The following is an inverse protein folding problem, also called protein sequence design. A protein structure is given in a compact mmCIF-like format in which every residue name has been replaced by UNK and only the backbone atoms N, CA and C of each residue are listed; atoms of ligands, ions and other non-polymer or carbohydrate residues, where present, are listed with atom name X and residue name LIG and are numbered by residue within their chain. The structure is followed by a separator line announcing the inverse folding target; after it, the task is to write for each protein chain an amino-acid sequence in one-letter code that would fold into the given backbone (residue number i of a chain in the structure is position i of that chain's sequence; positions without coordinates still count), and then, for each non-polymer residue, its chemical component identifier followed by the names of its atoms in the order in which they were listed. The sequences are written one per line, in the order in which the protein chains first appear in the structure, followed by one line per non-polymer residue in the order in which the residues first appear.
data_IF_504906839771
#
_entry.id   IF_504906839771
#
_cell.length_a   1.000
_cell.length_b   1.000
_cell.length_c   1.000
_cell.angle_alpha   90.00
_cell.angle_beta   90.00
_cell.angle_gamma   90.00
#
_symmetry.space_group_name_H-M   'P 1'
#
loop_
_entity.id
_entity.type
_entity.pdbx_description
1 polymer ?
#
# COMPACT_ATOMS: atom_id res chain seq x y z
N UNK A 1 -18.74 -14.79 -3.05
CA UNK A 1 -17.27 -14.94 -3.67
C UNK A 1 -16.12 -13.50 -3.35
N UNK A 2 -16.76 -12.15 -4.51
CA UNK A 2 -15.95 -11.20 -3.54
C UNK A 2 -15.66 -11.10 -2.22
N UNK A 3 -16.58 -10.98 -1.51
CA UNK A 3 -16.90 -10.49 -0.13
C UNK A 3 -15.90 -11.82 0.81
N UNK A 4 -16.48 -12.60 0.44
CA UNK A 4 -15.82 -13.59 1.55
C UNK A 4 -14.91 -14.51 1.06
N UNK A 5 -14.15 -14.40 0.06
CA UNK A 5 -12.72 -15.02 -0.34
C UNK A 5 -12.25 -13.87 -1.45
N UNK A 6 -12.22 -13.02 -2.30
CA UNK A 6 -11.57 -12.20 -2.67
C UNK A 6 -10.76 -11.13 -1.88
N UNK A 7 -11.93 -10.57 -1.33
CA UNK A 7 -11.45 -9.36 -0.89
C UNK A 7 -10.35 -10.10 0.58
N UNK A 8 -10.54 -10.72 1.45
CA UNK A 8 -9.84 -10.93 2.18
C UNK A 8 -8.64 -11.52 2.19
N UNK A 9 -8.26 -12.47 0.98
CA UNK A 9 -7.41 -12.52 0.01
C UNK A 9 -6.23 -11.74 -0.26
N UNK A 10 -6.78 -11.00 -0.64
CA UNK A 10 -6.12 -9.48 -1.76
C UNK A 10 -5.34 -8.76 -0.15
N UNK A 11 -6.56 -8.87 0.78
CA UNK A 11 -5.70 -7.99 2.25
C UNK A 11 -4.63 -8.90 2.49
N UNK A 12 -4.65 -9.96 2.74
CA UNK A 12 -3.91 -11.07 3.31
C UNK A 12 -2.59 -10.98 2.88
N UNK A 13 -2.76 -10.88 1.04
CA UNK A 13 -1.68 -10.96 0.21
C UNK A 13 -0.88 -9.52 0.31
N UNK A 14 -1.78 -7.95 0.33
CA UNK A 14 -1.22 -7.01 0.61
C UNK A 14 -0.22 -6.90 2.04
N UNK A 15 -1.09 -6.66 3.09
CA UNK A 15 -0.26 -6.92 3.79
C UNK A 15 1.01 -7.64 4.40
N UNK A 16 1.09 -8.72 3.78
CA UNK A 16 2.05 -9.71 4.08
C UNK A 16 3.62 -9.21 2.88
N UNK A 17 3.00 -8.63 2.14
CA UNK A 17 4.47 -7.88 0.73
C UNK A 17 4.78 -6.48 0.99
N UNK A 18 3.64 -5.76 2.12
CA UNK A 18 3.97 -3.84 1.79
C UNK A 18 4.05 -3.80 3.23
N UNK A 19 2.82 -4.43 3.89
CA UNK A 19 3.12 -3.48 5.24
C UNK A 19 4.40 -3.88 6.57
N UNK A 20 5.29 -5.01 6.08
CA UNK A 20 6.59 -5.17 6.98
C UNK A 20 7.16 -3.33 6.46
N UNK A 21 7.28 -2.80 5.34
CA UNK A 21 7.75 -2.00 4.78
C UNK A 21 7.40 -0.56 5.37
N UNK A 22 6.23 -0.37 5.63
CA UNK A 22 5.22 0.71 6.09
C UNK A 22 5.67 0.51 7.29
N UNK A 23 5.85 -0.71 7.90
CA UNK A 23 6.25 -0.62 9.89
C UNK A 23 7.79 -0.09 10.24
N UNK A 24 8.65 -0.47 8.99
CA UNK A 24 9.65 -0.34 8.95
C UNK A 24 10.38 1.43 8.98
N UNK A 25 9.79 1.55 7.45
CA UNK A 25 10.12 2.94 7.71
C UNK A 25 9.49 4.02 8.40
N UNK A 26 8.39 3.57 9.42
CA UNK A 26 7.52 4.76 10.13
C UNK A 26 8.89 4.65 11.52
N UNK A 27 9.16 3.25 12.02
CA UNK A 27 10.34 3.35 12.84
C UNK A 27 11.62 3.63 12.67
N UNK A 28 12.07 3.52 11.57
CA UNK A 28 13.11 4.36 11.00
C UNK A 28 12.79 4.60 9.89
N UNK A 29 12.76 6.01 9.63
CA UNK A 29 12.60 7.26 8.62
C UNK A 29 14.01 6.97 7.55
N UNK A 30 15.04 6.96 8.21
CA UNK A 30 16.48 7.52 7.75
C UNK A 30 16.99 5.88 7.23
N UNK A 31 16.21 4.85 7.09
CA UNK A 31 16.66 4.04 6.45
C UNK A 31 15.77 4.02 4.80
N UNK A 32 15.16 4.77 4.38
CA UNK A 32 14.17 5.31 3.56
C UNK A 32 14.82 4.66 2.20
N UNK A 33 15.77 4.55 1.85
CA UNK A 33 16.36 4.35 0.56
C UNK A 33 16.63 2.92 0.44
N UNK A 34 16.70 2.19 1.57
CA UNK A 34 17.33 0.75 1.47
C UNK A 34 15.71 -0.07 1.58
N UNK A 35 14.65 0.85 2.22
CA UNK A 35 13.92 0.02 2.09
C UNK A 35 12.54 0.07 0.96
N UNK A 36 12.86 0.96 0.23
CA UNK A 36 12.66 1.44 -0.80
C UNK A 36 12.85 0.44 -2.14
N UNK A 37 14.44 0.26 -2.44
CA UNK A 37 15.08 -0.08 -3.36
C UNK A 37 14.75 -1.89 -2.89
N UNK A 38 15.12 -2.25 -1.50
CA UNK A 38 14.61 -3.82 -1.16
C UNK A 38 12.66 -4.00 -1.90
N UNK A 39 11.81 -3.00 -1.53
CA UNK A 39 10.79 -3.39 -2.23
C UNK A 39 10.72 -3.52 -3.83
N UNK A 40 11.49 -2.27 -4.40
CA UNK A 40 11.85 -2.67 -5.89
C UNK A 40 12.46 -4.10 -6.15
N UNK A 41 13.56 -4.59 -5.56
CA UNK A 41 13.73 -5.80 -6.00
C UNK A 41 12.82 -7.03 -6.05
N UNK A 42 12.21 -6.76 -4.39
CA UNK A 42 11.08 -7.55 -4.31
C UNK A 42 9.91 -7.71 -4.48
N UNK A 43 9.51 -7.02 -6.06
CA UNK A 43 8.46 -6.56 -6.58
C UNK A 43 8.38 -7.41 -7.86
N UNK A 44 8.24 -8.47 -8.72
CA UNK A 44 8.95 -8.90 -10.05
C UNK A 44 8.01 -8.36 -10.58
N UNK A 45 6.75 -8.31 -10.43
CA UNK A 45 5.83 -7.89 -11.29
C UNK A 45 5.85 -6.68 -11.85
N UNK A 46 6.10 -6.31 -12.59
CA UNK A 46 6.51 -4.67 -13.23
C UNK A 46 4.84 -3.89 -13.31
N UNK A 47 3.71 -4.63 -13.42
CA UNK A 47 2.59 -4.14 -13.31
C UNK A 47 2.58 -3.23 -11.73
N UNK A 48 2.36 -4.40 -10.49
CA UNK A 48 2.63 -3.92 -9.22
C UNK A 48 3.58 -3.10 -8.98
N UNK A 49 5.03 -3.43 -9.15
CA UNK A 49 5.94 -2.23 -9.12
C UNK A 49 5.74 -1.02 -9.43
N UNK A 50 5.20 -0.54 -11.06
CA UNK A 50 4.74 0.59 -11.38
C UNK A 50 3.75 1.48 -10.67
N UNK A 51 2.54 0.58 -10.49
CA UNK A 51 1.68 0.78 -9.74
C UNK A 51 1.93 1.50 -8.27
N UNK A 52 2.78 0.41 -7.55
CA UNK A 52 3.24 1.15 -6.23
C UNK A 52 4.17 2.53 -6.64
N UNK A 53 5.15 2.80 -7.68
CA UNK A 53 5.85 3.65 -7.71
C UNK A 53 5.01 4.84 -7.87
N UNK A 54 4.08 5.05 -8.93
CA UNK A 54 3.14 5.82 -9.34
C UNK A 54 2.35 6.54 -8.22
N UNK A 55 2.03 5.59 -7.27
CA UNK A 55 1.09 6.13 -6.14
C UNK A 55 2.11 6.87 -5.55
N UNK A 56 3.15 6.03 -5.11
CA UNK A 56 4.12 6.99 -3.87
C UNK A 56 5.15 8.32 -4.30
N UNK A 57 4.82 8.48 -5.91
CA UNK A 57 5.74 9.50 -6.47
C UNK A 57 4.55 10.75 -6.42
N UNK A 58 2.94 10.19 -6.46
CA UNK A 58 1.90 10.92 -6.41
C UNK A 58 1.72 11.35 -5.30
N UNK A 59 1.79 10.61 -3.87
CA UNK A 59 1.56 10.84 -2.73
C UNK A 59 3.06 12.18 -2.22
N UNK A 60 4.29 11.50 -2.64
CA UNK A 60 5.39 12.67 -2.23
C UNK A 60 4.92 13.73 -2.88
N UNK A 61 4.56 14.07 -4.45
CA UNK A 61 4.29 15.21 -5.03
C UNK A 61 2.90 16.07 -4.58
N UNK A 62 2.35 15.56 -3.82
CA UNK A 62 0.76 15.72 -2.84
C UNK A 62 1.98 16.92 -1.53
N UNK A 63 2.61 16.07 -0.91
CA UNK A 63 3.47 16.13 0.25
C UNK A 63 4.29 17.47 0.12
N UNK A 64 4.35 17.49 -0.79
CA UNK A 64 5.69 18.39 -1.10
C UNK A 64 4.81 20.09 -1.43
N UNK A 65 3.54 19.91 -1.95
CA UNK A 65 2.96 20.97 -2.36
C UNK A 65 2.10 21.25 -1.18
N UNK A 66 1.72 20.60 -0.65
CA UNK A 66 1.06 20.80 0.83
C UNK A 66 1.66 21.12 1.87
N UNK A 67 2.49 20.82 2.59
CA UNK A 67 3.51 20.33 3.02
C UNK A 67 4.85 21.55 2.99
N UNK A 68 5.04 22.22 1.59
CA UNK A 68 5.90 23.08 1.70
C UNK A 68 7.06 24.10 2.63
N UNK A 69 5.59 24.54 3.57
CA UNK A 69 5.81 25.37 4.36
C UNK A 69 6.77 24.68 5.53
N UNK A 70 5.43 23.32 6.06
CA UNK A 70 6.44 22.39 6.93
C UNK A 70 8.06 21.60 6.99
N UNK A 71 8.22 21.31 5.43
CA UNK A 71 9.14 20.71 5.15
C UNK A 71 10.42 21.57 4.86
N UNK A 72 10.08 23.83 4.85
CA UNK A 72 11.35 24.24 5.16
C UNK A 72 11.87 24.59 6.70
N UNK A 73 10.97 24.17 7.71
CA UNK A 73 11.34 24.53 8.78
C UNK A 73 11.87 22.68 9.46
N UNK A 74 11.49 21.88 8.93
CA UNK A 74 12.37 20.50 8.89
C UNK A 74 13.24 20.56 7.67
N UNK A 75 14.13 20.81 7.50
CA UNK A 75 14.82 20.90 6.56
C UNK A 75 15.79 19.52 5.81
N UNK A 76 14.86 18.57 5.45
CA UNK A 76 15.15 17.43 4.30
C UNK A 76 14.82 17.77 3.29
N UNK A 77 15.16 19.18 2.68
CA UNK A 77 15.52 19.03 1.19
C UNK A 77 16.54 19.19 0.92
N UNK A 78 17.21 17.82 1.38
CA UNK A 78 18.94 17.82 0.93
C UNK A 78 18.55 17.38 -0.43
N UNK A 79 19.25 17.93 -1.38
CA UNK A 79 19.21 17.42 -2.88
C UNK A 79 19.35 16.09 -3.50
N UNK A 80 19.49 14.94 -2.25
CA UNK A 80 19.85 13.15 -2.37
C UNK A 80 18.70 13.07 -2.45
N UNK A 81 17.15 13.20 -2.55
CA UNK A 81 16.01 12.27 -2.03
C UNK A 81 16.03 12.05 -3.87
N UNK A 82 16.43 12.39 -4.68
CA UNK A 82 16.70 11.72 -6.11
C UNK A 82 17.21 10.47 -6.35
N UNK A 83 16.96 9.25 -5.37
CA UNK A 83 17.65 8.33 -5.27
C UNK A 83 16.92 7.28 -5.44
N UNK A 84 15.55 7.70 -4.79
CA UNK A 84 14.82 6.39 -4.60
C UNK A 84 13.50 6.29 -5.51
N UNK A 85 13.04 4.93 -5.87
CA UNK A 85 12.04 4.70 -7.00
C UNK A 85 10.74 5.27 -6.57
N UNK A 86 9.92 5.65 -5.08
CA UNK A 86 9.29 6.37 -4.63
C UNK A 86 8.08 5.38 -4.49
N UNK A 87 8.59 4.05 -3.77
CA UNK A 87 7.41 3.12 -3.51
C UNK A 87 6.25 3.49 -2.39
N UNK A 88 4.78 3.44 -2.44
CA UNK A 88 4.11 3.60 -1.77
C UNK A 88 4.15 3.49 -0.23
N UNK A 89 4.30 2.37 0.27
CA UNK A 89 4.39 1.96 1.62
C UNK A 89 5.93 2.43 2.34
N UNK A 90 7.26 2.17 1.61
CA UNK A 90 7.95 3.36 2.82
C UNK A 90 7.66 4.53 2.82
N UNK A 91 7.41 4.96 1.86
CA UNK A 91 7.10 6.89 1.77
C UNK A 91 5.73 7.16 2.53
N UNK A 92 4.79 5.80 2.81
CA UNK A 92 3.54 5.90 3.31
C UNK A 92 4.14 6.17 5.17
N UNK A 93 4.91 4.98 5.33
CA UNK A 93 5.41 4.96 6.67
C UNK A 93 6.68 6.63 7.29
N UNK A 94 7.03 6.81 6.13
CA UNK A 94 7.72 7.92 7.02
C UNK A 94 6.97 9.03 7.10
N UNK A 95 6.02 9.34 6.18
CA UNK A 95 4.95 10.46 5.94
C UNK A 95 4.07 10.80 7.09
N UNK A 96 3.49 9.66 7.61
CA UNK A 96 2.92 9.44 8.71
C UNK A 96 4.01 9.27 9.80
N UNK A 97 4.65 9.29 9.89
CA UNK A 97 5.57 9.54 11.09
C UNK A 97 5.74 11.23 11.33
N UNK A 98 5.73 11.72 10.36
CA UNK A 98 6.23 13.13 10.31
C UNK A 98 5.21 14.16 10.25
N UNK A 99 3.85 13.47 10.08
CA UNK A 99 2.25 13.83 10.72
C UNK A 99 2.35 13.41 12.15
N UNK A 100 3.11 12.83 12.88
CA UNK A 100 2.47 12.29 14.45
C UNK A 100 1.82 11.98 14.29
N UNK A 101 1.03 10.73 13.40
CA UNK A 101 -0.30 9.96 13.53
C UNK A 101 0.89 8.87 14.39
N UNK A 102 0.08 7.88 14.96
CA UNK A 102 0.64 6.13 15.35
C UNK A 102 0.87 5.07 14.54
N UNK A 103 1.75 4.33 14.85
CA UNK A 103 2.17 3.67 14.71
C UNK A 103 1.03 2.08 13.97
N UNK A 104 -0.12 2.07 14.55
CA UNK A 104 -0.98 1.30 14.26
C UNK A 104 -1.90 1.79 13.86
N UNK A 105 -2.23 3.45 13.95
CA UNK A 105 -3.23 4.30 12.86
C UNK A 105 -3.20 4.16 11.35
N UNK A 106 -1.48 4.04 11.32
CA UNK A 106 -0.55 4.60 9.82
C UNK A 106 -1.20 3.11 9.53
N UNK A 107 -0.35 1.80 9.62
CA UNK A 107 -0.81 0.38 9.45
C UNK A 107 -2.56 0.05 8.88
N UNK A 108 -3.02 0.89 10.12
CA UNK A 108 -4.83 0.58 9.56
C UNK A 108 -5.14 1.12 8.42
N UNK A 109 -4.64 2.15 8.18
CA UNK A 109 -5.00 3.28 7.19
C UNK A 109 -4.37 2.77 6.37
N UNK A 110 -2.92 2.39 5.97
CA UNK A 110 -2.84 1.81 4.77
C UNK A 110 -3.56 0.85 4.15
N UNK A 111 -3.85 -0.24 4.79
CA UNK A 111 -4.53 -1.57 4.41
C UNK A 111 -6.33 -1.25 3.99
N UNK A 112 -6.46 -0.30 4.79
CA UNK A 112 -7.97 0.23 4.56
C UNK A 112 -8.22 1.10 3.47
N UNK A 113 -7.03 1.78 3.07
CA UNK A 113 -7.14 2.50 1.90
C UNK A 113 -7.07 1.37 0.42
N UNK A 114 -6.34 0.49 0.85
CA UNK A 114 -6.23 -0.88 -0.59
C UNK A 114 -7.39 -1.24 -0.78
N UNK A 115 -8.32 -1.52 1.06
CA UNK A 115 -9.77 -2.51 0.64
C UNK A 115 -10.80 -1.21 0.01
N UNK A 116 -10.48 0.02 0.11
CA UNK A 116 -11.31 0.75 -0.27
C UNK A 116 -10.94 1.07 -1.94
N UNK A 117 -9.91 1.07 -2.20
CA UNK A 117 -9.41 0.88 -3.72
C UNK A 117 -9.90 -0.56 -4.55
N UNK A 118 -9.69 -1.36 -3.51
CA UNK A 118 -10.07 -2.78 -4.28
C UNK A 118 -11.90 -2.70 -4.81
N UNK A 119 -12.49 -2.22 -3.76
CA UNK A 119 -13.81 -2.31 -3.19
C UNK A 119 -14.52 -1.08 -4.40
N UNK A 120 -13.62 0.08 -4.49
CA UNK A 120 -14.23 1.06 -5.80
C UNK A 120 -13.93 0.50 -6.77
N UNK A 121 -12.88 -0.59 -7.29
CA UNK A 121 -12.52 -1.22 -8.45
C UNK A 121 -13.81 -2.78 -9.14
N UNK A 122 -14.45 -2.88 -7.83
CA UNK A 122 -14.99 -3.78 -8.00
C UNK A 122 -16.62 -2.87 -8.33
N UNK A 123 -16.67 -2.16 -7.66
CA UNK A 123 -18.02 -0.88 -8.37
C UNK A 123 -17.58 -0.65 -10.13
N UNK A 124 -16.84 -0.15 -10.05
CA UNK A 124 -16.55 0.22 -11.33
C UNK A 124 -17.00 -0.96 -12.33
N UNK A 125 -16.16 -1.46 -12.17
CA UNK A 125 -16.52 -3.34 -12.56
C UNK A 125 -17.75 -4.15 -12.85
N UNK A 126 -18.71 -3.51 -12.22
CA UNK A 126 -19.88 -3.77 -12.04
C UNK A 126 -20.52 -5.14 -11.23
N UNK A 127 -19.53 -5.30 -10.48
CA UNK A 127 -19.09 -6.41 -9.46
C UNK A 127 -20.17 -6.71 -8.18
N UNK A 128 -20.39 -4.94 -7.77
CA UNK A 128 -21.68 -4.92 -6.90
C UNK A 128 -21.87 -3.29 -7.08
N UNK A 129 -23.17 -2.69 -6.58
CA UNK A 129 -23.42 -1.83 -6.51
C UNK A 129 -22.76 -0.70 -5.27
N UNK A 130 -22.89 0.41 -5.09
CA UNK A 130 -22.50 1.36 -4.52
C UNK A 130 -23.11 0.97 -3.31
N UNK A 131 -23.89 0.88 -2.87
CA UNK A 131 -24.50 0.83 -1.73
C UNK A 131 -24.30 -0.41 -0.53
N UNK A 132 -23.93 -1.65 -1.45
CA UNK A 132 -23.23 -2.53 -0.66
C UNK A 132 -21.45 -2.53 -0.82
N UNK A 133 -21.12 -1.75 -1.14
CA UNK A 133 -19.76 -1.23 -1.00
C UNK A 133 -19.66 -0.36 -0.04
N UNK A 134 -20.68 0.24 0.31
CA UNK A 134 -20.25 1.33 1.54
C UNK A 134 -20.65 0.58 2.66
N UNK A 135 -21.96 -0.59 2.70
CA UNK A 135 -22.09 -1.96 3.43
C UNK A 135 -20.85 -2.74 4.16
N UNK A 136 -20.06 -3.15 3.55
CA UNK A 136 -18.99 -3.59 3.57
C UNK A 136 -17.91 -2.82 3.97
N UNK A 137 -17.23 -1.40 3.15
CA UNK A 137 -16.24 -0.21 4.07
C UNK A 137 -16.73 0.10 5.30
N UNK A 138 -18.18 0.17 5.95
CA UNK A 138 -18.08 0.45 7.17
C UNK A 138 -18.65 -0.96 7.99
N UNK A 139 -18.81 -1.93 7.85
CA UNK A 139 -18.80 -3.66 8.42
C UNK A 139 -17.71 -3.48 9.37
N UNK A 140 -17.93 -4.07 10.69
CA UNK A 140 -16.93 -4.30 11.38
C UNK A 140 -16.80 -5.88 11.20
N UNK A 141 -17.03 -6.54 10.08
CA UNK A 141 -16.61 -7.52 9.77
C UNK A 141 -14.71 -7.09 8.86
N UNK A 142 -15.07 -6.34 7.95
CA UNK A 142 -13.65 -5.44 7.47
C UNK A 142 -12.73 -4.94 8.09
N UNK A 143 -13.13 -4.42 9.47
CA UNK A 143 -12.29 -3.66 10.32
C UNK A 143 -11.89 -4.92 10.93
N UNK A 144 -12.02 -6.04 11.42
CA UNK A 144 -11.84 -7.01 12.10
C UNK A 144 -11.13 -8.14 11.39
N UNK A 145 -10.99 -8.48 10.14
CA UNK A 145 -10.13 -8.99 9.00
C UNK A 145 -8.69 -7.65 9.05
N UNK A 146 -9.11 -6.77 8.78
CA UNK A 146 -7.82 -5.86 8.68
C UNK A 146 -6.99 -6.36 10.00
N UNK A 147 -7.25 -6.16 10.93
CA UNK A 147 -6.83 -5.89 12.30
C UNK A 147 -6.25 -7.42 12.91
N UNK A 148 -6.76 -8.17 12.48
CA UNK A 148 -6.69 -9.68 12.38
C UNK A 148 -4.62 -9.96 11.69
N UNK A 149 -5.27 -9.81 9.85
CA UNK A 149 -4.07 -9.50 9.10
C UNK A 149 -3.33 -8.92 9.60
N UNK A 150 -2.84 -7.62 10.21
CA UNK A 150 -1.71 -6.79 10.81
C UNK A 150 -1.20 -7.29 12.50
N UNK A 151 -2.26 -8.26 13.02
CA UNK A 151 -1.46 -8.48 13.96
C UNK A 151 -0.27 -10.04 13.32
N UNK A 152 -0.80 -10.67 12.22
CA UNK A 152 -0.25 -11.71 11.64
C UNK A 152 1.44 -10.83 11.46
N UNK A 153 1.51 -9.94 10.80
CA UNK A 153 2.43 -9.13 9.65
C UNK A 153 2.92 -8.19 10.97
N UNK A 154 2.84 -7.81 12.35
CA UNK A 154 3.10 -6.70 12.87
C UNK A 154 4.95 -6.68 13.27
N UNK A 155 5.08 -8.16 13.34
CA UNK A 155 6.65 -8.09 13.52
C UNK A 155 7.61 -8.66 12.56
N UNK A 156 6.72 -9.09 11.64
CA UNK A 156 7.48 -9.38 9.85
C UNK A 156 8.47 -8.39 9.66
N UNK A 157 9.89 -9.04 9.50
CA UNK A 157 10.65 -8.12 8.75
C UNK A 157 10.52 -7.94 7.74
N UNK A 158 11.11 -6.68 7.29
CA UNK A 158 11.10 -6.69 5.30
C UNK A 158 11.56 -7.56 4.28
N UNK A 159 12.89 -8.11 5.00
CA UNK A 159 13.45 -9.52 4.61
C UNK A 159 12.87 -10.67 4.55
N UNK A 160 11.75 -10.64 5.34
CA UNK A 160 10.32 -11.96 5.55
C UNK A 160 9.46 -11.72 4.73
N UNK A 161 9.01 -10.45 4.30
CA UNK A 161 8.06 -9.65 3.51
C UNK A 161 8.19 -10.84 1.85
N UNK A 162 6.78 -11.30 2.03
CA UNK A 162 6.42 -12.11 0.79
C UNK A 162 4.79 -12.44 0.15
N UNK A 163 4.50 -12.90 -0.92
CA UNK A 163 3.38 -13.29 -1.47
C UNK A 163 2.83 -14.34 -0.83
N UNK A 164 1.88 -14.66 0.42
CA UNK A 164 1.08 -15.67 0.94
C UNK A 164 -0.50 -16.25 0.20
N UNK A 165 -0.47 -15.84 -0.99
CA UNK A 165 -1.75 -16.17 -1.76
C UNK A 165 -0.90 -16.10 -3.05
N UNK A 166 -0.29 -16.69 -3.89
CA UNK A 166 0.57 -17.19 -4.96
C UNK A 166 -0.57 -16.55 -6.01
N UNK A 167 -1.85 -17.12 -5.89
CA UNK A 167 -2.96 -16.95 -7.11
C UNK A 167 -2.92 -14.85 -7.83
N UNK A 168 -3.20 -14.53 -6.31
CA UNK A 168 -2.83 -12.89 -6.58
C UNK A 168 -1.52 -12.44 -7.48
N UNK A 169 -0.51 -12.72 -7.45
CA UNK A 169 0.59 -12.95 -8.02
C UNK A 169 0.25 -13.37 -9.45
N UNK A 170 0.11 -14.43 -9.71
CA UNK A 170 -0.38 -15.30 -10.96
C UNK A 170 -1.56 -13.61 -11.93
N UNK A 171 -2.26 -13.56 -11.09
CA UNK A 171 -3.66 -12.59 -11.68
C UNK A 171 -2.75 -11.45 -11.90
N UNK A 172 -2.00 -10.72 -11.36
CA UNK A 172 -1.65 -9.23 -11.40
C UNK A 172 -0.28 -9.62 -12.37
N UNK A 173 0.13 -10.50 -12.34
CA UNK A 173 1.22 -10.75 -13.88
C UNK A 173 0.42 -10.94 -14.92
N UNK A 174 -0.85 -11.07 -14.93
CA UNK A 174 -1.37 -11.51 -16.52
C UNK A 174 -2.11 -10.21 -16.81
N UNK A 175 -2.55 -8.75 -15.89
CA UNK A 175 -2.72 -7.77 -15.99
C UNK A 175 -2.45 -7.28 -17.76
N UNK A 176 -0.93 -7.58 -18.02
CA UNK A 176 -0.70 -7.34 -19.22
C UNK A 176 -0.99 -7.81 -20.16
N UNK A 177 -1.51 -8.99 -20.31
CA UNK A 177 -2.26 -9.65 -21.62
C UNK A 177 -3.31 -9.74 -21.54
N UNK A 178 -4.16 -8.67 -20.81
CA UNK A 178 -5.51 -8.37 -21.05
C UNK A 178 -6.06 -7.38 -22.50
N UNK A 179 -6.44 -7.71 -23.24
CA UNK A 179 -6.67 -7.40 -24.45
C UNK A 179 -7.91 -6.07 -24.80
N UNK A 180 -8.85 -6.27 -23.42
CA UNK A 180 -9.21 -5.12 -22.87
C UNK A 180 -8.91 -4.41 -21.38
N UNK A 181 -8.48 -3.68 -20.99
CA UNK A 181 -8.21 -3.09 -19.60
C UNK A 181 -9.17 -1.36 -19.47
N UNK A 182 -9.73 -2.16 -18.12
CA UNK A 182 -10.32 -0.31 -18.02
C UNK A 182 -9.72 0.31 -16.78
N UNK A 183 -8.59 -0.84 -15.86
CA UNK A 183 -7.86 0.22 -15.15
C UNK A 183 -6.24 -0.12 -15.63
N UNK A 184 -5.14 0.77 -15.25
CA UNK A 184 -3.77 0.90 -15.48
C UNK A 184 -2.68 -0.38 -15.04
N UNK A 185 -3.47 -1.20 -13.76
CA UNK A 185 -2.84 -1.95 -13.11
C UNK A 185 -3.67 -2.57 -12.46
#
# INVERSE_FOLDING_TARGET
LFKDKFLPLSIDSFCHTTVPYVLSAFRDPLGLEDLDNDLDASTPCAVARRASISQGRALLTVWSKAFAHALKLAAISSPGVLSVNGHLAPLWGCMCKALGLRLQETAYLFVFNHAKAVISAAVRASVMGPYMAQSILASGHLERSICHTLERVWFVRPDEAGQVVPLMDLWLGRHEMLYSRIFNS
#
